data_IF_659749841496
#
_entry.id   IF_659749841496
#
_cell.length_a   1.000
_cell.length_b   1.000
_cell.length_c   1.000
_cell.angle_alpha   90.00
_cell.angle_beta   90.00
_cell.angle_gamma   90.00
#
_symmetry.space_group_name_H-M   'P 1'
#
loop_
_entity.id
_entity.type
_entity.pdbx_description
1 polymer ?
#
# COMPACT_ATOMS: atom_id res chain seq x y z
N UNK A 1 -8.16 15.76 -24.67
CA UNK A 1 -9.36 15.73 -23.48
C UNK A 1 -8.78 15.60 -22.65
N UNK A 2 -8.40 16.09 -21.74
CA UNK A 2 -8.29 16.48 -20.65
C UNK A 2 -8.97 15.59 -19.44
N UNK A 3 -8.88 14.58 -19.17
CA UNK A 3 -9.16 13.52 -18.13
C UNK A 3 -9.41 14.73 -16.68
N UNK A 4 -10.36 15.42 -16.43
CA UNK A 4 -9.96 15.81 -15.15
C UNK A 4 -10.47 14.68 -14.12
N UNK A 5 -9.34 14.52 -13.50
CA UNK A 5 -9.37 13.27 -12.35
C UNK A 5 -10.34 14.13 -11.43
N UNK A 6 -11.30 13.80 -11.02
CA UNK A 6 -12.24 13.87 -9.88
C UNK A 6 -11.62 13.36 -8.50
N UNK A 7 -10.81 14.91 -7.74
CA UNK A 7 -10.74 14.07 -6.82
C UNK A 7 -11.74 13.97 -5.49
N UNK A 8 -12.13 12.57 -5.78
CA UNK A 8 -12.61 12.14 -4.86
C UNK A 8 -11.68 12.12 -3.92
N UNK A 9 -11.75 12.61 -2.66
CA UNK A 9 -11.05 12.74 -1.38
C UNK A 9 -10.25 11.28 -0.98
N UNK A 10 -8.54 11.89 -1.35
CA UNK A 10 -7.80 10.87 -0.53
C UNK A 10 -8.29 10.64 0.81
N UNK A 11 -8.88 10.18 1.41
CA UNK A 11 -9.41 10.07 2.34
C UNK A 11 -8.66 9.17 3.60
N UNK A 12 -8.26 9.59 4.13
CA UNK A 12 -7.41 9.04 5.40
C UNK A 12 -8.24 8.35 6.69
N UNK A 13 -8.63 7.32 6.90
CA UNK A 13 -9.47 7.27 8.03
C UNK A 13 -8.75 8.10 9.41
N UNK A 14 -9.67 8.77 10.11
CA UNK A 14 -8.45 9.46 11.63
C UNK A 14 -8.10 7.86 12.41
N UNK A 15 -7.09 8.22 12.67
CA UNK A 15 -6.28 6.94 13.59
C UNK A 15 -6.27 7.44 14.66
N UNK A 16 -5.82 6.40 16.06
CA UNK A 16 -6.79 6.47 17.18
C UNK A 16 -5.57 5.64 17.76
N UNK A 17 -4.80 6.45 19.21
CA UNK A 17 -3.56 5.86 19.90
C UNK A 17 -4.14 5.02 20.79
N UNK A 18 -3.49 3.90 21.68
CA UNK A 18 -3.69 3.89 23.39
C UNK A 18 -2.79 4.47 24.06
N UNK A 19 -3.06 4.86 25.31
CA UNK A 19 -2.24 5.01 26.61
C UNK A 19 -0.98 4.79 26.39
N UNK A 20 -0.23 3.55 25.61
CA UNK A 20 1.23 3.56 25.19
C UNK A 20 1.72 4.59 24.00
N UNK A 21 0.78 4.92 23.12
CA UNK A 21 0.79 5.82 22.00
C UNK A 21 1.03 4.75 21.16
N UNK A 22 0.70 3.34 21.03
CA UNK A 22 0.48 2.57 19.60
C UNK A 22 -0.80 2.56 18.98
N UNK A 23 -0.67 2.33 17.82
CA UNK A 23 -1.94 2.28 17.04
C UNK A 23 -2.98 1.54 17.39
N UNK A 24 -4.11 2.01 17.32
CA UNK A 24 -5.71 0.88 17.73
C UNK A 24 -6.29 0.95 16.07
N UNK A 25 -5.60 -0.25 15.75
CA UNK A 25 -6.47 -0.65 14.26
C UNK A 25 -7.37 -1.87 14.75
N UNK A 26 -8.38 -1.12 14.00
CA UNK A 26 -9.82 -2.25 14.24
C UNK A 26 -10.40 -2.68 12.48
N UNK A 27 -10.15 -3.63 12.92
CA UNK A 27 -11.09 -4.25 11.30
C UNK A 27 -12.72 -3.72 11.04
N UNK A 28 -12.37 -3.43 10.00
CA UNK A 28 -14.24 -3.25 9.31
C UNK A 28 -14.88 -4.35 9.62
N UNK A 29 -16.44 -3.95 10.13
CA UNK A 29 -16.96 -5.58 9.64
C UNK A 29 -17.20 -6.27 8.38
N UNK A 30 -16.97 -5.96 7.38
CA UNK A 30 -16.94 -6.09 5.98
C UNK A 30 -15.76 -7.05 5.52
N UNK A 31 -14.56 -6.91 6.90
CA UNK A 31 -13.34 -7.59 6.12
C UNK A 31 -13.16 -9.05 6.02
N UNK A 32 -12.68 -9.45 5.25
CA UNK A 32 -12.52 -10.91 4.57
C UNK A 32 -11.17 -11.24 3.89
N UNK A 33 -11.03 -12.69 4.18
CA UNK A 33 -10.06 -13.35 3.45
C UNK A 33 -9.79 -12.97 1.66
N UNK A 34 -11.12 -12.86 1.29
CA UNK A 34 -11.35 -12.77 -0.09
C UNK A 34 -10.94 -11.35 -0.81
N UNK A 35 -11.03 -9.69 0.46
CA UNK A 35 -10.72 -8.77 -0.07
C UNK A 35 -9.67 -8.02 -0.89
N UNK A 36 -8.45 -8.84 -1.49
CA UNK A 36 -7.75 -9.19 -2.25
C UNK A 36 -7.91 -10.06 -3.64
N UNK A 37 -8.54 -10.52 -3.61
CA UNK A 37 -9.28 -11.56 -4.97
C UNK A 37 -9.28 -10.69 -6.26
N UNK A 38 -9.05 -9.08 -6.08
CA UNK A 38 -9.21 -7.83 -7.18
C UNK A 38 -7.72 -8.12 -7.99
N UNK A 39 -6.90 -8.97 -7.10
CA UNK A 39 -5.43 -8.47 -7.20
C UNK A 39 -4.99 -9.83 -7.98
N UNK A 40 -5.47 -10.91 -8.09
CA UNK A 40 -4.91 -12.28 -8.56
C UNK A 40 -4.65 -12.34 -10.03
N UNK A 41 -3.19 -12.51 -10.32
CA UNK A 41 -2.89 -12.93 -11.49
C UNK A 41 -2.09 -11.74 -11.65
N UNK A 42 -1.58 -11.46 -13.27
CA UNK A 42 -0.53 -10.65 -13.45
C UNK A 42 -1.23 -8.75 -14.06
N UNK A 43 -0.23 -7.86 -13.54
CA UNK A 43 -0.85 -6.78 -13.77
C UNK A 43 0.47 -5.87 -14.41
N UNK A 44 0.62 -4.81 -15.12
CA UNK A 44 1.06 -3.74 -15.92
C UNK A 44 0.79 -2.64 -14.78
N UNK A 45 1.92 -1.67 -14.26
CA UNK A 45 1.57 -0.67 -12.97
C UNK A 45 2.75 0.88 -13.68
N UNK A 46 1.77 1.69 -13.82
CA UNK A 46 2.29 2.92 -13.80
C UNK A 46 2.59 3.40 -12.79
N UNK A 47 3.61 3.57 -12.10
CA UNK A 47 4.49 3.94 -10.70
C UNK A 47 4.64 5.97 -10.84
N UNK A 48 3.96 6.43 -10.08
CA UNK A 48 4.27 8.17 -9.56
C UNK A 48 4.71 7.80 -8.34
N UNK A 49 5.93 8.12 -7.83
CA UNK A 49 6.72 8.37 -6.86
C UNK A 49 7.48 9.73 -6.70
N UNK A 50 7.27 10.26 -5.41
CA UNK A 50 7.96 11.28 -5.01
C UNK A 50 9.52 11.27 -4.75
N UNK A 51 10.55 11.90 -5.63
CA UNK A 51 11.77 12.17 -4.98
C UNK A 51 12.31 12.23 -4.06
N UNK A 52 11.49 13.62 -3.07
CA UNK A 52 12.10 13.63 -1.65
C UNK A 52 11.22 13.73 -0.92
N UNK A 53 10.68 13.17 0.09
CA UNK A 53 9.48 13.31 1.46
C UNK A 53 10.33 14.43 2.34
N UNK A 54 8.64 14.73 3.00
CA UNK A 54 9.10 15.63 3.95
C UNK A 54 10.27 17.23 3.77
N UNK A 55 10.27 17.50 2.52
CA UNK A 55 11.05 18.64 1.89
C UNK A 55 10.20 19.24 1.20
N UNK A 56 8.93 19.39 1.25
CA UNK A 56 8.08 20.21 0.72
C UNK A 56 8.10 19.96 -1.29
N UNK A 57 8.79 18.90 -1.31
CA UNK A 57 9.02 18.51 -3.08
C UNK A 57 7.79 18.34 -3.77
N UNK A 58 7.96 18.85 -4.96
CA UNK A 58 6.37 18.53 -5.94
C UNK A 58 7.27 17.66 -7.43
N UNK A 59 8.54 17.00 -7.20
CA UNK A 59 9.26 16.46 -8.02
C UNK A 59 9.08 14.71 -8.04
N UNK A 60 8.22 14.56 -9.28
CA UNK A 60 7.99 13.46 -9.42
C UNK A 60 8.60 12.43 -10.04
N UNK A 61 8.37 11.20 -10.48
CA UNK A 61 8.97 10.36 -11.27
C UNK A 61 8.49 9.33 -11.57
N UNK A 62 8.03 9.00 -12.72
CA UNK A 62 6.95 7.64 -13.40
C UNK A 62 8.38 6.63 -14.14
N UNK A 63 7.90 5.73 -13.41
CA UNK A 63 8.22 4.68 -13.98
C UNK A 63 7.17 3.27 -13.98
N UNK A 64 7.58 2.12 -15.52
CA UNK A 64 6.81 1.25 -15.25
C UNK A 64 7.38 0.11 -14.71
N UNK A 65 6.24 -1.05 -14.31
CA UNK A 65 6.56 -2.32 -13.48
C UNK A 65 5.63 -3.24 -13.54
N UNK A 66 6.06 -4.19 -13.57
CA UNK A 66 4.91 -5.51 -13.44
C UNK A 66 4.95 -6.25 -12.44
N UNK A 67 3.75 -6.71 -11.77
CA UNK A 67 3.28 -7.71 -10.90
C UNK A 67 2.88 -8.92 -11.08
N UNK A 68 2.51 -9.97 -10.31
CA UNK A 68 2.41 -11.13 -10.05
C UNK A 68 1.82 -11.67 -8.69
N UNK A 69 0.06 -11.91 -9.26
CA UNK A 69 0.15 -12.15 -7.25
C UNK A 69 -0.44 -13.70 -7.21
N UNK A 70 -0.37 -14.01 -6.01
CA UNK A 70 -1.05 -15.69 -6.56
C UNK A 70 -1.33 -15.76 -4.79
N UNK A 71 -2.82 -16.39 -4.75
CA UNK A 71 -3.53 -16.70 -3.25
C UNK A 71 -2.19 -17.99 -2.86
N UNK A 72 -1.73 -18.02 -1.20
CA UNK A 72 -1.09 -19.01 -0.64
C UNK A 72 -2.19 -18.91 0.75
N UNK A 73 -1.55 -20.30 1.47
CA UNK A 73 -1.70 -20.82 2.60
C UNK A 73 -3.50 -20.79 2.80
N UNK A 74 -4.16 -21.60 1.98
CA UNK A 74 -5.49 -22.10 2.24
C UNK A 74 -6.28 -21.10 1.77
N UNK A 75 -5.76 -19.94 0.69
CA UNK A 75 -6.83 -18.77 0.30
C UNK A 75 -6.58 -17.29 1.71
N UNK A 76 -5.47 -17.58 2.86
CA UNK A 76 -5.78 -16.85 4.20
C UNK A 76 -4.48 -16.31 3.68
N UNK A 77 -3.68 -15.92 2.66
CA UNK A 77 -2.57 -15.53 2.15
C UNK A 77 -2.39 -15.09 0.92
N UNK A 78 -1.33 -14.12 0.36
CA UNK A 78 -1.06 -14.32 -1.16
C UNK A 78 0.04 -13.68 -0.74
N UNK A 79 0.54 -13.99 -1.87
CA UNK A 79 2.22 -13.09 -2.77
C UNK A 79 2.16 -12.40 -3.82
N UNK A 80 2.88 -11.64 -3.64
CA UNK A 80 3.41 -11.03 -5.34
C UNK A 80 5.17 -10.51 -5.19
N UNK A 81 5.47 -10.52 -6.57
CA UNK A 81 6.68 -9.95 -6.80
C UNK A 81 6.16 -8.67 -7.87
N UNK A 82 7.43 -7.66 -7.45
CA UNK A 82 7.17 -6.83 -8.48
C UNK A 82 8.63 -6.36 -8.92
N UNK A 83 8.36 -6.01 -10.08
CA UNK A 83 10.03 -5.89 -11.15
C UNK A 83 9.86 -4.75 -11.38
N UNK A 84 11.02 -4.36 -11.62
CA UNK A 84 10.80 -2.81 -11.94
C UNK A 84 12.49 -2.35 -12.44
N UNK A 85 12.70 -1.75 -13.45
CA UNK A 85 14.12 -1.02 -14.01
C UNK A 85 14.58 0.54 -12.90
N UNK A 86 15.21 0.42 -12.52
CA UNK A 86 15.63 2.02 -11.64
C UNK A 86 17.46 2.02 -12.37
N UNK A 87 17.32 3.28 -13.03
CA UNK A 87 18.77 3.37 -13.40
C UNK A 87 19.47 2.50 -14.41
N UNK A 88 18.45 1.61 -14.98
CA UNK A 88 19.37 0.82 -15.71
C UNK A 88 19.43 -0.80 -14.95
N UNK A 89 19.44 -0.57 -13.71
CA UNK A 89 19.15 -2.04 -12.80
C UNK A 89 17.97 -2.72 -12.79
N UNK A 90 17.74 -3.73 -12.64
CA UNK A 90 16.88 -4.47 -12.42
C UNK A 90 16.77 -4.46 -10.94
N UNK A 91 15.45 -4.07 -10.45
CA UNK A 91 15.23 -4.12 -8.67
C UNK A 91 13.60 -5.13 -8.64
N UNK A 92 13.80 -6.03 -7.98
CA UNK A 92 12.71 -7.01 -7.29
C UNK A 92 12.13 -6.64 -6.21
N UNK A 93 11.02 -6.40 -6.21
CA UNK A 93 9.91 -6.10 -4.23
C UNK A 93 9.37 -7.69 -4.23
N UNK A 94 9.37 -8.65 -2.89
CA UNK A 94 7.64 -8.81 -2.74
C UNK A 94 7.06 -8.90 -1.91
N UNK A 95 5.67 -8.79 -1.90
CA UNK A 95 4.83 -8.61 -1.00
C UNK A 95 4.10 -9.41 -0.84
N UNK A 96 3.96 -10.30 1.23
CA UNK A 96 3.05 -10.90 1.67
C UNK A 96 2.27 -10.27 2.21
N UNK A 97 0.92 -10.75 2.48
CA UNK A 97 0.15 -10.49 2.80
C UNK A 97 -0.73 -11.34 3.65
N UNK A 98 -1.15 -11.26 4.80
CA UNK A 98 -1.74 -12.23 5.56
C UNK A 98 -2.92 -11.85 6.01
N UNK A 99 -4.14 -12.55 5.98
CA UNK A 99 -4.93 -12.43 6.78
C UNK A 99 -5.58 -13.02 8.10
N UNK A 100 -5.66 -12.68 9.30
CA UNK A 100 -5.81 -13.39 10.83
C UNK A 100 -7.19 -13.17 10.54
N UNK A 101 -7.95 -14.96 10.86
CA UNK A 101 -9.51 -15.19 10.97
C UNK A 101 -10.18 -14.53 11.94
N UNK A 102 -8.89 -14.70 13.37
CA UNK A 102 -9.26 -14.31 14.68
C UNK A 102 -9.86 -12.42 15.09
N UNK A 103 -8.73 -11.91 13.97
CA UNK A 103 -8.78 -10.11 14.20
C UNK A 103 -9.90 -9.64 12.94
N UNK A 104 -9.78 -10.05 12.05
CA UNK A 104 -10.09 -10.05 10.82
C UNK A 104 -9.01 -8.85 9.79
N UNK A 105 -7.82 -8.42 10.33
CA UNK A 105 -6.98 -7.47 9.82
C UNK A 105 -5.95 -8.34 8.79
N UNK A 106 -5.36 -7.78 7.97
CA UNK A 106 -4.62 -7.91 6.78
C UNK A 106 -3.33 -7.74 7.67
N UNK A 107 -1.97 -8.38 7.21
CA UNK A 107 -0.84 -7.97 7.48
C UNK A 107 -0.05 -7.82 6.27
N UNK A 108 0.61 -7.04 5.76
CA UNK A 108 1.07 -6.53 4.69
C UNK A 108 2.51 -6.46 4.90
N UNK A 109 3.27 -7.11 4.43
CA UNK A 109 4.79 -7.21 4.60
C UNK A 109 5.66 -7.23 3.41
N UNK A 110 6.50 -6.21 3.48
CA UNK A 110 7.42 -5.82 2.08
C UNK A 110 9.00 -6.22 2.32
N UNK A 111 9.58 -6.81 1.04
CA UNK A 111 11.08 -7.02 1.67
C UNK A 111 11.46 -6.79 -0.63
N UNK A 112 12.63 -6.22 -0.43
CA UNK A 112 13.34 -5.86 -1.94
C UNK A 112 14.68 -6.01 -2.15
N UNK A 113 14.91 -6.63 -3.13
CA UNK A 113 16.26 -7.05 -3.59
C UNK A 113 17.29 -5.71 -2.98
N UNK A 114 17.21 -4.65 -2.60
CA UNK A 114 18.03 -3.75 -2.14
C UNK A 114 18.44 -3.94 -0.37
N UNK A 115 17.35 -4.51 0.19
CA UNK A 115 17.59 -4.61 1.80
C UNK A 115 17.67 -5.82 2.38
N UNK A 116 16.56 -6.86 1.06
CA UNK A 116 16.97 -8.46 1.80
C UNK A 116 16.48 -8.86 3.07
N UNK A 117 15.51 -7.86 3.93
CA UNK A 117 15.04 -8.14 5.16
C UNK A 117 13.22 -7.45 4.87
N UNK A 118 12.37 -8.33 5.89
CA UNK A 118 11.21 -8.02 5.58
C UNK A 118 10.99 -6.77 6.18
N UNK A 119 10.06 -5.60 5.93
CA UNK A 119 9.89 -4.31 6.46
C UNK A 119 8.83 -5.03 7.67
N UNK A 120 8.51 -3.94 8.84
CA UNK A 120 7.83 -4.21 9.80
C UNK A 120 6.05 -3.89 8.59
N UNK A 121 5.47 -4.80 8.82
CA UNK A 121 4.06 -4.57 8.15
C UNK A 121 3.38 -3.72 8.74
N UNK A 122 2.29 -2.80 7.60
CA UNK A 122 1.14 -1.95 7.66
C UNK A 122 0.35 -3.18 7.68
N UNK A 123 -0.98 -2.79 8.62
CA UNK A 123 -2.07 -3.55 9.27
C UNK A 123 -3.24 -2.62 9.07
N UNK A 124 -4.23 -3.45 8.97
CA UNK A 124 -5.17 -2.64 8.40
C UNK A 124 -7.04 -4.00 7.68
N UNK A 125 -7.94 -3.07 7.07
CA UNK A 125 -8.56 -3.56 6.64
C UNK A 125 -9.23 -3.19 5.36
N UNK A 126 -10.08 -3.26 4.29
CA UNK A 126 -10.90 -3.16 3.56
C UNK A 126 -12.12 -2.93 4.02
N UNK A 127 -12.84 -1.53 3.80
CA UNK A 127 -14.59 -1.28 4.01
C UNK A 127 -14.86 -0.73 2.37
N UNK A 128 -15.68 -0.99 1.90
CA UNK A 128 -16.75 -0.64 0.70
C UNK A 128 -15.63 -0.78 -0.63
N UNK A 129 -14.84 -1.87 -0.62
CA UNK A 129 -13.47 -1.95 -1.55
C UNK A 129 -11.84 -1.01 -1.53
N UNK A 130 -12.45 -0.25 -0.30
CA UNK A 130 -10.45 0.68 -0.10
C UNK A 130 -10.36 0.61 1.31
N UNK A 131 -9.28 0.12 1.40
CA UNK A 131 -8.64 -0.88 2.12
C UNK A 131 -7.67 0.07 2.92
N UNK A 132 -7.18 0.26 3.84
CA UNK A 132 -6.45 1.35 4.74
C UNK A 132 -5.44 0.19 5.73
N UNK A 133 -4.12 0.39 5.32
CA UNK A 133 -3.41 -0.23 6.81
C UNK A 133 -2.05 0.57 6.96
N UNK A 134 -1.63 0.55 8.34
CA UNK A 134 -0.94 1.24 9.25
C UNK A 134 -0.08 1.00 9.43
N UNK A 135 1.17 1.50 9.74
CA UNK A 135 2.24 1.22 11.00
C UNK A 135 2.74 2.43 11.25
N UNK A 136 3.66 2.22 12.68
CA UNK A 136 4.29 3.27 12.78
C UNK A 136 6.01 2.54 12.26
N UNK A 137 6.33 4.03 11.97
CA UNK A 137 7.70 3.93 11.49
C UNK A 137 9.30 4.62 11.51
N UNK A 138 9.85 4.57 11.03
CA UNK A 138 11.31 5.41 11.57
C UNK A 138 11.73 5.93 9.79
N UNK A 139 11.07 6.80 9.31
CA UNK A 139 12.27 7.63 7.93
C UNK A 139 13.06 8.83 7.95
N UNK A 140 14.08 8.37 8.04
CA UNK A 140 15.45 9.35 7.92
C UNK A 140 15.48 9.69 9.37
N UNK A 141 15.27 9.50 10.18
CA UNK A 141 15.67 9.17 11.63
C UNK A 141 14.16 10.10 12.39
N UNK A 142 13.26 10.27 11.73
CA UNK A 142 11.97 10.90 12.04
C UNK A 142 10.89 9.91 12.24
N UNK A 143 10.38 9.68 13.43
CA UNK A 143 8.93 8.52 14.06
C UNK A 143 8.00 9.20 13.07
N UNK A 144 7.30 8.03 11.95
CA UNK A 144 6.37 8.62 11.43
C UNK A 144 5.61 7.38 11.41
N UNK A 145 3.82 8.25 10.66
CA UNK A 145 3.05 6.92 10.53
C UNK A 145 2.88 6.80 8.66
N UNK A 146 2.76 5.66 8.73
CA UNK A 146 2.89 4.92 7.21
C UNK A 146 1.27 4.88 6.65
N UNK A 147 1.10 4.76 5.89
CA UNK A 147 -0.59 4.55 5.63
C UNK A 147 0.09 3.89 3.64
N UNK A 148 -0.52 2.49 3.94
CA UNK A 148 -1.33 2.26 2.75
C UNK A 148 -2.74 2.28 2.34
N UNK A 149 -2.77 2.79 1.03
CA UNK A 149 -4.77 3.10 0.59
C UNK A 149 -4.21 1.98 -0.61
N UNK A 150 -5.31 1.10 -0.80
CA UNK A 150 -5.90 0.09 -1.74
C UNK A 150 -7.17 0.86 -2.29
N UNK A 151 -7.53 1.23 -3.27
CA UNK A 151 -8.52 1.31 -4.10
C UNK A 151 -9.09 0.47 -5.05
N UNK A 152 -10.17 -0.24 -5.06
CA UNK A 152 -10.23 -1.67 -5.68
C UNK A 152 -12.19 -1.37 -6.35
N UNK A 153 -12.39 -0.18 -6.22
CA UNK A 153 -13.26 0.25 -6.58
C UNK A 153 -13.95 -0.26 -8.11
N UNK A 154 -12.66 0.41 -8.86
CA UNK A 154 -12.20 -0.46 -10.29
C UNK A 154 -11.58 -1.68 -10.24
N UNK A 155 -11.83 -2.33 -10.06
CA UNK A 155 -11.33 -3.96 -10.21
C UNK A 155 -10.34 -4.39 -11.37
N UNK A 156 -10.94 -3.97 -12.32
CA UNK A 156 -9.69 -3.45 -13.19
C UNK A 156 -8.17 -2.90 -13.29
N UNK A 157 -8.89 -1.86 -13.26
CA UNK A 157 -7.83 -0.90 -13.09
C UNK A 157 -7.35 -0.29 -11.16
N UNK A 158 -7.08 -1.21 -10.22
CA UNK A 158 -7.24 -0.62 -8.69
C UNK A 158 -5.87 0.21 -8.44
N UNK A 159 -5.78 1.23 -7.81
CA UNK A 159 -5.07 2.04 -7.58
C UNK A 159 -4.69 1.56 -6.15
N UNK A 160 -3.12 1.56 -5.99
CA UNK A 160 -2.45 1.32 -4.50
C UNK A 160 -1.82 2.84 -4.52
N UNK A 161 -1.30 3.58 -3.15
CA UNK A 161 -1.33 4.86 -3.04
C UNK A 161 -0.27 4.77 -1.46
N UNK A 162 0.52 5.15 -1.31
CA UNK A 162 1.45 5.38 -0.28
C UNK A 162 1.22 6.94 0.16
N UNK A 163 0.62 7.18 1.78
CA UNK A 163 1.29 8.61 2.45
C UNK A 163 2.49 8.23 3.90
N UNK A 164 2.75 9.04 4.07
CA UNK A 164 3.35 9.23 5.49
C UNK A 164 2.97 10.48 6.46
N UNK A 165 2.77 10.41 7.74
CA UNK A 165 2.87 11.26 8.50
C UNK A 165 3.68 11.49 9.34
N UNK A 166 4.16 13.09 10.10
CA UNK A 166 5.27 12.81 11.14
C UNK A 166 4.81 13.45 12.10
N UNK A 167 3.13 14.25 11.74
CA UNK A 167 2.75 14.88 13.35
C UNK A 167 1.59 14.24 13.71
N UNK A 168 1.72 12.48 13.90
CA UNK A 168 0.56 11.70 14.09
C UNK A 168 -0.72 11.51 13.72
N UNK A 169 -0.81 11.58 12.12
CA UNK A 169 -1.64 11.43 10.93
C UNK A 169 -2.58 12.75 11.16
N UNK A 170 -2.36 14.15 11.31
CA UNK A 170 -2.82 15.18 11.71
C UNK A 170 -2.99 15.27 9.94
N UNK A 171 -1.02 15.46 8.90
CA UNK A 171 -1.25 15.78 8.34
C UNK A 171 -0.18 15.02 7.79
N UNK A 172 -0.81 14.80 5.83
CA UNK A 172 -0.63 13.46 5.51
C UNK A 172 0.31 13.57 3.91
N UNK A 173 1.72 13.11 3.70
CA UNK A 173 2.18 13.70 2.62
C UNK A 173 2.38 12.15 1.74
N UNK A 174 1.15 12.49 0.51
CA UNK A 174 1.36 11.17 -0.34
C UNK A 174 2.31 11.15 -1.54
N UNK A 175 3.22 10.36 -1.15
CA UNK A 175 4.70 9.82 -1.88
C UNK A 175 4.87 8.62 -3.05
N UNK A 176 3.80 8.11 -2.84
CA UNK A 176 4.09 7.19 -4.40
C UNK A 176 2.23 6.82 -4.98
N UNK A 177 1.85 6.36 -5.92
CA UNK A 177 1.02 5.96 -6.34
C UNK A 177 1.21 4.88 -7.27
N UNK A 178 0.77 3.65 -7.24
CA UNK A 178 0.73 2.82 -8.28
C UNK A 178 -0.54 2.38 -9.17
N UNK A 179 -0.82 2.99 -10.26
CA UNK A 179 -1.88 2.70 -11.15
C UNK A 179 -2.17 1.40 -11.71
N UNK A 180 -3.16 0.38 -11.48
CA UNK A 180 -2.70 -1.00 -11.94
C UNK A 180 -3.77 -1.25 -13.08
N UNK A 181 -3.03 -2.06 -14.00
CA UNK A 181 -3.87 -2.59 -15.32
C UNK A 181 -3.88 -4.43 -15.45
N UNK A 182 -4.79 -4.94 -15.06
CA UNK A 182 -4.64 -6.06 -15.39
C UNK A 182 -4.24 -7.13 -17.00
N UNK A 183 -3.68 -7.34 -16.88
CA UNK A 183 -3.06 -8.44 -18.08
C UNK A 183 -3.89 -9.52 -18.12
N UNK A 184 -4.47 -9.93 -19.84
CA UNK A 184 -5.21 -11.04 -19.63
C UNK A 184 -3.93 -12.35 -19.34
#
# INVERSE_FOLDING_TARGET
MQLIMKTDSLEIPKIHFDEKGELIIVASASSSKDDFDFFQGKSVIRNKKLKKRFVNSNEWIEFPSTQEMYKILNGIGNIDNFLATFDEEPFEGMTVRLFNPKTKLWSIYWADSTSGTLDKPVVGSFENKVGHFFSKDIFEGKNVIQVFRWDARDENNPVWSQAMSDDKGKNWEWNWFMYMSKTN
#
